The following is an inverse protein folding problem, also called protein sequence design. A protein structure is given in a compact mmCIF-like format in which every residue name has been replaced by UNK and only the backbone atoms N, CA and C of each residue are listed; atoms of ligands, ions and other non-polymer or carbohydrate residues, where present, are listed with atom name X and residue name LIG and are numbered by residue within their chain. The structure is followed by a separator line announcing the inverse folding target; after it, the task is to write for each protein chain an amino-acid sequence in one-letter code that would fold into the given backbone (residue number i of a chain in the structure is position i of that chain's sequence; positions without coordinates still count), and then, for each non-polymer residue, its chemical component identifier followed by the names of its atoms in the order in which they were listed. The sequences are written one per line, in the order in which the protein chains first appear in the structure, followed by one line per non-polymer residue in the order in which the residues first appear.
data_IF_202306474111
#
_entry.id   IF_202306474111
#
_cell.length_a   1.000
_cell.length_b   1.000
_cell.length_c   1.000
_cell.angle_alpha   90.00
_cell.angle_beta   90.00
_cell.angle_gamma   90.00
#
_symmetry.space_group_name_H-M   'P 1'
#
loop_
_entity.id
_entity.type
_entity.pdbx_description
1 polymer ?
#
# COMPACT_ATOMS: atom_id res chain seq x y z
N UNK A 1 -18.53 37.59 -23.18
CA UNK A 1 -19.51 36.73 -22.70
C UNK A 1 -18.25 34.94 -22.49
N UNK A 2 -18.22 34.75 -21.44
CA UNK A 2 -17.20 33.52 -21.62
C UNK A 2 -17.89 32.49 -21.77
N UNK A 3 -17.14 31.52 -22.50
CA UNK A 3 -17.94 30.41 -23.02
C UNK A 3 -17.37 29.01 -22.18
N UNK A 4 -18.30 28.57 -21.14
CA UNK A 4 -17.47 27.03 -20.06
C UNK A 4 -17.33 26.21 -21.28
N UNK A 5 -16.34 25.80 -21.60
CA UNK A 5 -16.12 24.79 -22.26
C UNK A 5 -16.23 23.34 -21.47
N UNK A 6 -16.86 22.48 -21.17
CA UNK A 6 -17.10 21.06 -20.14
C UNK A 6 -16.03 19.87 -20.47
N UNK A 7 -15.46 20.23 -19.26
CA UNK A 7 -14.33 18.83 -19.07
C UNK A 7 -15.42 17.69 -18.94
N UNK A 8 -15.14 16.75 -20.39
CA UNK A 8 -15.90 15.72 -20.11
C UNK A 8 -15.18 14.65 -19.28
N UNK A 9 -15.86 14.40 -18.10
CA UNK A 9 -15.25 13.43 -17.58
C UNK A 9 -15.51 12.50 -17.55
N UNK A 10 -14.51 11.15 -18.63
CA UNK A 10 -15.30 9.86 -19.41
C UNK A 10 -15.95 9.24 -17.68
N UNK A 11 -17.42 8.70 -17.59
CA UNK A 11 -17.90 8.23 -16.44
C UNK A 11 -17.17 6.42 -17.46
N UNK A 12 -16.38 5.66 -16.87
CA UNK A 12 -16.20 4.24 -17.28
C UNK A 12 -16.80 4.05 -16.59
N UNK A 13 -17.87 3.27 -17.25
CA UNK A 13 -19.20 2.56 -16.88
C UNK A 13 -18.29 1.52 -16.20
N UNK A 14 -18.61 0.85 -14.53
CA UNK A 14 -18.45 -0.23 -14.44
C UNK A 14 -19.72 -1.18 -14.36
N UNK A 15 -18.93 -2.14 -14.73
CA UNK A 15 -19.66 -3.59 -15.09
C UNK A 15 -19.40 -4.56 -14.16
N UNK A 16 -20.07 -5.35 -13.83
CA UNK A 16 -19.38 -6.23 -12.84
C UNK A 16 -18.62 -6.99 -13.59
N UNK A 17 -17.29 -7.64 -12.91
CA UNK A 17 -16.17 -7.81 -12.93
C UNK A 17 -15.84 -9.64 -13.25
N UNK A 18 -15.22 -9.35 -14.03
CA UNK A 18 -14.69 -10.81 -15.19
C UNK A 18 -14.67 -12.40 -14.28
N UNK A 19 -14.72 -12.09 -12.99
CA UNK A 19 -14.63 -13.21 -12.00
C UNK A 19 -16.63 -13.41 -11.87
N UNK A 20 -17.40 -12.73 -12.10
CA UNK A 20 -18.83 -13.27 -12.24
C UNK A 20 -19.53 -12.70 -13.90
N UNK A 21 -19.52 -14.44 -14.81
CA UNK A 21 -19.91 -14.62 -16.04
C UNK A 21 -21.08 -13.78 -15.99
N UNK A 22 -21.64 -13.34 -16.94
CA UNK A 22 -22.93 -13.11 -17.48
C UNK A 22 -24.44 -14.15 -17.25
N UNK A 23 -23.94 -15.09 -17.32
CA UNK A 23 -24.46 -16.57 -16.88
C UNK A 23 -24.61 -16.93 -15.71
N UNK A 24 -23.91 -16.10 -14.66
CA UNK A 24 -24.51 -16.41 -13.35
C UNK A 24 -25.28 -16.10 -12.65
N UNK A 25 -25.99 -16.65 -11.47
CA UNK A 25 -26.97 -16.29 -10.83
C UNK A 25 -27.03 -15.58 -10.62
N UNK A 26 -25.76 -14.59 -9.64
CA UNK A 26 -25.55 -13.56 -8.97
C UNK A 26 -25.53 -12.16 -9.60
N UNK A 27 -25.10 -12.29 -11.45
CA UNK A 27 -24.58 -11.32 -12.18
C UNK A 27 -25.43 -10.08 -12.31
N UNK A 28 -26.90 -10.12 -12.31
CA UNK A 28 -27.78 -9.69 -12.44
C UNK A 28 -27.46 -8.40 -11.35
N UNK A 29 -27.58 -8.80 -10.06
CA UNK A 29 -27.50 -8.70 -8.65
C UNK A 29 -26.35 -7.19 -8.35
N UNK A 30 -25.10 -8.52 -8.78
CA UNK A 30 -23.72 -7.50 -8.50
C UNK A 30 -23.49 -6.29 -9.63
N UNK A 31 -23.85 -6.59 -10.68
CA UNK A 31 -23.73 -5.75 -12.23
C UNK A 31 -24.88 -4.24 -11.46
N UNK A 32 -25.95 -4.27 -11.20
CA UNK A 32 -26.62 -3.36 -10.80
C UNK A 32 -25.76 -2.60 -9.47
N UNK A 33 -25.09 -3.51 -8.42
CA UNK A 33 -24.39 -2.71 -7.61
C UNK A 33 -23.03 -2.04 -7.95
N UNK A 34 -22.84 -2.66 -9.20
CA UNK A 34 -21.42 -1.91 -9.87
C UNK A 34 -21.87 -0.62 -10.43
N UNK A 35 -22.98 -0.48 -11.01
CA UNK A 35 -23.42 0.56 -11.54
C UNK A 35 -23.83 1.72 -10.82
N UNK A 36 -23.99 1.34 -9.63
CA UNK A 36 -25.30 2.41 -7.96
C UNK A 36 -23.06 3.02 -7.86
N UNK A 37 -22.12 2.31 -7.92
CA UNK A 37 -21.10 2.60 -7.52
C UNK A 37 -21.12 2.28 -5.94
N UNK A 38 -21.62 1.05 -5.60
CA UNK A 38 -21.74 0.13 -4.36
C UNK A 38 -20.94 -0.77 -4.13
N UNK A 39 -20.07 -0.96 -4.99
CA UNK A 39 -19.22 -1.82 -5.25
C UNK A 39 -18.03 -1.65 -5.94
N UNK A 40 -16.98 -1.47 -5.96
CA UNK A 40 -15.65 -1.41 -6.50
C UNK A 40 -15.08 -3.17 -6.58
N UNK A 41 -14.18 -2.91 -7.88
CA UNK A 41 -13.82 -4.36 -8.22
C UNK A 41 -12.87 -4.79 -7.53
N UNK A 42 -12.14 -6.08 -7.08
CA UNK A 42 -10.88 -5.98 -6.77
C UNK A 42 -10.27 -6.36 -7.46
N UNK A 43 -9.36 -5.28 -6.94
CA UNK A 43 -8.08 -5.63 -8.27
C UNK A 43 -7.52 -7.05 -9.05
N UNK A 44 -7.57 -7.54 -9.62
CA UNK A 44 -7.29 -8.66 -10.50
C UNK A 44 -6.21 -8.51 -9.81
N UNK A 45 -5.06 -8.91 -8.80
CA UNK A 45 -3.91 -8.86 -8.35
C UNK A 45 -2.82 -10.11 -9.46
N UNK A 46 -1.90 -9.35 -10.09
CA UNK A 46 -1.08 -10.37 -10.51
C UNK A 46 0.39 -10.74 -9.47
N UNK A 47 -0.27 -10.02 -8.41
CA UNK A 47 0.48 -10.20 -6.79
C UNK A 47 0.01 -10.46 -6.08
N UNK A 48 0.71 -11.23 -5.14
CA UNK A 48 -0.48 -11.95 -3.53
C UNK A 48 -0.80 -10.72 -2.77
N UNK A 49 -2.43 -10.65 -2.52
CA UNK A 49 -2.55 -10.30 -1.53
C UNK A 49 -2.08 -9.57 -0.40
N UNK A 50 -1.04 -8.61 -0.16
CA UNK A 50 -1.08 -8.92 1.57
C UNK A 50 -2.19 -8.68 2.79
N UNK A 51 -1.97 -9.20 3.86
CA UNK A 51 -2.86 -9.60 4.79
C UNK A 51 -2.59 -9.05 6.44
N UNK A 52 -3.05 -8.59 7.31
CA UNK A 52 -2.71 -8.76 8.50
C UNK A 52 -2.31 -10.47 8.86
N UNK A 53 -1.04 -10.42 9.31
CA UNK A 53 -0.81 -11.81 9.50
C UNK A 53 -0.60 -11.75 11.44
N UNK A 54 -1.61 -12.30 12.11
CA UNK A 54 -2.04 -12.42 13.37
C UNK A 54 -0.60 -12.97 14.33
N UNK A 55 -0.17 -14.30 13.22
CA UNK A 55 0.75 -15.07 13.90
C UNK A 55 2.68 -14.64 13.76
N UNK A 56 2.47 -12.83 12.70
CA UNK A 56 3.87 -12.58 12.99
C UNK A 56 4.66 -12.58 13.60
N UNK A 57 5.47 -13.02 13.85
CA UNK A 57 6.63 -12.04 14.67
C UNK A 57 8.22 -11.82 14.28
N UNK A 58 8.60 -10.59 14.91
CA UNK A 58 9.96 -9.69 14.59
C UNK A 58 10.32 -9.25 15.92
N UNK A 59 11.54 -10.32 16.04
CA UNK A 59 12.59 -9.83 16.90
C UNK A 59 13.01 -8.40 16.71
N UNK A 60 13.62 -7.95 17.97
CA UNK A 60 14.45 -6.41 18.06
C UNK A 60 15.09 -6.49 16.68
N UNK A 61 16.33 -7.27 17.04
CA UNK A 61 17.28 -7.61 15.89
C UNK A 61 17.60 -7.65 14.64
N UNK A 62 16.11 -8.36 14.42
CA UNK A 62 15.72 -8.78 13.31
C UNK A 62 14.92 -7.57 12.27
N UNK A 63 13.80 -6.94 13.44
CA UNK A 63 13.60 -5.28 12.60
C UNK A 63 14.91 -4.52 12.60
N UNK A 64 15.69 -4.37 13.29
CA UNK A 64 16.60 -3.34 13.54
C UNK A 64 17.31 -3.92 12.34
N UNK A 65 17.95 -4.98 11.89
CA UNK A 65 18.53 -5.04 10.33
C UNK A 65 17.58 -4.70 9.24
N UNK A 66 16.74 -5.17 9.36
CA UNK A 66 15.30 -4.46 8.08
C UNK A 66 15.28 -3.17 8.12
N UNK A 67 15.19 -1.98 9.40
CA UNK A 67 15.19 -1.15 9.13
C UNK A 67 16.48 -0.35 8.62
N UNK A 68 17.68 -1.14 8.81
CA UNK A 68 19.03 -0.90 8.61
C UNK A 68 19.42 -0.85 6.86
N UNK A 69 18.84 -2.26 6.43
CA UNK A 69 18.28 -2.18 5.30
C UNK A 69 17.65 -1.43 4.18
N UNK A 70 16.63 -1.04 4.78
CA UNK A 70 15.51 0.33 4.18
C UNK A 70 15.63 1.15 4.18
N UNK A 71 16.93 2.01 5.24
CA UNK A 71 17.69 2.74 4.98
C UNK A 71 18.43 3.45 4.21
N UNK A 72 19.34 2.14 3.37
CA UNK A 72 20.76 1.86 2.93
C UNK A 72 19.77 1.57 1.04
N UNK A 73 18.60 1.15 1.16
CA UNK A 73 17.86 1.48 0.02
C UNK A 73 17.09 2.96 0.19
N UNK A 74 16.98 3.42 0.61
CA UNK A 74 16.20 4.98 0.44
C UNK A 74 15.45 4.98 1.12
N UNK A 75 14.26 3.77 1.39
CA UNK A 75 12.96 4.09 1.36
C UNK A 75 12.74 3.75 3.11
N UNK A 76 13.49 4.28 3.66
CA UNK A 76 12.92 4.95 5.18
C UNK A 76 14.20 6.12 5.34
N UNK A 77 13.48 7.09 6.17
CA UNK A 77 14.31 8.19 6.14
C UNK A 77 14.20 8.23 7.44
N UNK A 78 15.16 8.28 8.63
CA UNK A 78 15.83 8.47 10.05
C UNK A 78 14.36 9.23 10.39
N UNK A 79 13.84 8.94 11.37
CA UNK A 79 12.69 10.20 12.13
C UNK A 79 13.35 10.62 13.42
N UNK A 80 13.09 10.36 14.31
CA UNK A 80 12.87 10.97 15.65
C UNK A 80 13.85 9.57 16.50
N UNK A 81 15.00 9.61 15.55
CA UNK A 81 16.01 8.50 15.98
C UNK A 81 16.40 8.50 17.80
N UNK A 82 16.32 6.70 17.61
CA UNK A 82 17.20 6.28 18.83
C UNK A 82 18.68 6.61 19.07
N UNK A 83 18.81 7.85 19.90
CA UNK A 83 20.18 8.77 20.02
C UNK A 83 20.83 8.11 21.43
N UNK A 84 20.69 6.65 21.78
CA UNK A 84 21.25 5.64 22.77
C UNK A 84 22.44 5.00 22.33
N UNK A 85 22.84 4.10 23.91
CA UNK A 85 23.73 3.03 23.40
C UNK A 85 22.70 1.52 24.01
N UNK A 86 21.23 1.57 24.00
CA UNK A 86 20.65 0.40 24.08
C UNK A 86 19.69 0.28 23.43
N UNK A 87 19.20 -0.87 22.88
CA UNK A 87 17.86 -1.42 22.59
C UNK A 87 16.81 -0.54 22.23
N UNK A 88 16.42 -0.28 21.00
CA UNK A 88 15.10 0.32 20.73
C UNK A 88 13.90 -0.37 21.26
N UNK A 89 12.84 -0.18 22.04
CA UNK A 89 11.60 -0.61 22.10
C UNK A 89 10.77 -0.47 21.62
N UNK A 90 9.99 -1.93 21.30
CA UNK A 90 9.70 -2.21 20.39
C UNK A 90 8.11 -1.22 19.81
N UNK A 91 7.87 -0.22 20.81
CA UNK A 91 7.37 1.47 20.42
C UNK A 91 8.15 1.95 19.68
N UNK A 92 9.56 2.78 19.68
CA UNK A 92 10.42 3.22 18.86
C UNK A 92 10.17 2.15 17.72
N UNK A 93 10.35 0.85 17.26
CA UNK A 93 10.36 0.25 16.42
C UNK A 93 9.14 0.50 15.33
N UNK A 94 7.77 0.44 16.18
CA UNK A 94 6.55 0.80 15.36
C UNK A 94 6.25 2.04 15.14
N UNK A 95 6.76 3.24 15.29
CA UNK A 95 7.31 4.54 14.56
C UNK A 95 7.64 4.15 13.21
N UNK A 96 8.62 3.40 13.81
CA UNK A 96 9.62 3.29 12.20
C UNK A 96 9.08 2.60 11.03
N UNK A 97 8.14 1.43 11.75
CA UNK A 97 7.51 0.98 10.45
C UNK A 97 6.68 2.01 10.05
N UNK A 98 5.84 2.76 10.60
CA UNK A 98 5.04 4.13 10.66
C UNK A 98 5.46 5.01 9.38
N UNK A 99 6.62 5.00 10.29
CA UNK A 99 7.32 5.87 9.29
C UNK A 99 7.91 5.59 7.62
N UNK A 100 8.56 4.11 7.44
CA UNK A 100 8.76 3.33 6.68
C UNK A 100 7.50 3.37 5.29
N UNK A 101 6.09 3.25 6.00
CA UNK A 101 4.86 3.05 5.37
C UNK A 101 4.60 4.44 4.54
N UNK A 102 4.32 5.38 5.47
CA UNK A 102 4.87 7.01 4.91
C UNK A 102 6.04 6.90 3.40
N UNK A 103 6.86 6.95 4.03
CA UNK A 103 8.09 6.91 3.02
C UNK A 103 8.07 6.48 1.49
N UNK A 104 7.65 4.91 1.92
CA UNK A 104 6.96 4.08 0.23
C UNK A 104 5.99 4.89 -0.36
N UNK A 105 4.64 5.44 0.72
CA UNK A 105 3.77 5.96 -0.33
C UNK A 105 4.12 6.94 -1.20
N UNK A 106 5.04 7.76 -0.56
CA UNK A 106 5.73 8.95 -0.94
C UNK A 106 6.35 9.09 -2.00
N UNK A 107 7.44 7.83 -1.76
CA UNK A 107 8.80 7.64 -3.02
C UNK A 107 7.67 7.45 -4.35
N UNK A 108 6.49 5.77 -4.25
CA UNK A 108 5.65 5.69 -5.36
C UNK A 108 4.61 7.03 -6.20
N UNK A 109 4.39 7.60 -5.09
CA UNK A 109 3.38 9.09 -5.66
C UNK A 109 3.99 9.89 -6.26
N UNK A 110 5.50 10.21 -5.79
CA UNK A 110 6.33 11.21 -6.43
C UNK A 110 6.62 11.36 -7.83
N UNK A 111 6.18 11.94 -8.77
CA UNK A 111 6.76 11.97 -9.88
C UNK A 111 8.04 12.29 -10.69
N UNK A 112 8.93 12.61 -9.00
CA UNK A 112 9.94 13.15 -9.31
C UNK A 112 11.16 11.60 -9.09
N UNK A 113 10.90 10.98 -8.25
CA UNK A 113 11.23 9.60 -7.80
C UNK A 113 12.04 8.60 -8.72
N UNK A 114 12.77 8.15 -8.80
CA UNK A 114 13.41 7.10 -9.89
C UNK A 114 12.92 6.05 -10.22
N UNK A 115 12.64 5.04 -11.08
CA UNK A 115 11.73 4.02 -11.29
C UNK A 115 12.66 3.53 -10.80
N UNK A 116 13.93 2.77 -10.93
CA UNK A 116 14.50 2.39 -9.66
C UNK A 116 14.13 2.07 -8.18
N UNK A 117 14.28 3.54 -7.70
CA UNK A 117 13.78 3.54 -5.93
C UNK A 117 12.31 3.20 -5.99
N UNK A 118 11.43 3.47 -7.01
CA UNK A 118 9.67 2.75 -6.66
C UNK A 118 9.96 1.34 -7.06
N UNK A 119 10.74 0.75 -7.95
CA UNK A 119 10.84 -0.96 -7.73
C UNK A 119 11.81 -0.98 -6.40
N UNK A 120 12.33 -1.10 -6.24
CA UNK A 120 12.86 -1.32 -4.60
C UNK A 120 11.68 -0.87 -3.69
N UNK A 121 11.07 0.22 -3.59
CA UNK A 121 9.75 0.56 -2.87
C UNK A 121 8.61 -0.98 -2.66
N UNK A 122 8.85 -1.03 -3.76
CA UNK A 122 7.50 -2.30 -4.17
C UNK A 122 8.03 -3.95 -3.82
N UNK A 123 9.21 -4.07 -3.95
CA UNK A 123 9.68 -5.18 -3.88
C UNK A 123 9.70 -5.11 -2.36
N UNK A 124 9.82 -4.21 -1.76
CA UNK A 124 10.04 -4.19 -0.15
C UNK A 124 8.65 -4.14 0.55
N UNK A 125 7.19 -4.08 -0.40
CA UNK A 125 6.14 -4.03 0.70
C UNK A 125 5.48 -5.39 1.50
N UNK A 126 5.97 -6.46 0.98
CA UNK A 126 6.14 -7.74 1.37
C UNK A 126 6.68 -7.94 3.26
N UNK A 127 7.70 -7.49 3.23
CA UNK A 127 8.26 -7.06 4.67
C UNK A 127 7.95 -6.14 5.53
N UNK A 128 7.83 -5.04 4.61
CA UNK A 128 6.52 -4.07 5.33
C UNK A 128 5.40 -4.36 5.93
N UNK A 129 4.54 -5.00 4.98
CA UNK A 129 3.67 -5.65 5.98
C UNK A 129 3.64 -6.64 6.62
N UNK A 130 4.54 -7.80 6.27
CA UNK A 130 5.17 -8.63 7.79
C UNK A 130 5.32 -7.40 8.81
N UNK A 131 6.11 -6.26 8.98
CA UNK A 131 6.92 -5.28 9.97
C UNK A 131 5.16 -5.00 10.55
N UNK A 132 4.51 -4.58 9.76
CA UNK A 132 3.24 -3.91 10.45
C UNK A 132 2.45 -5.04 10.89
N UNK A 133 2.46 -5.91 10.27
CA UNK A 133 1.42 -7.46 11.20
C UNK A 133 2.08 -7.80 12.45
N UNK A 134 3.71 -7.45 12.44
CA UNK A 134 4.29 -8.10 14.14
C UNK A 134 4.00 -6.98 14.96
N UNK A 135 3.82 -6.01 14.43
CA UNK A 135 3.95 -4.61 15.57
C UNK A 135 2.87 -3.95 15.40
N UNK A 136 2.09 -5.08 14.97
CA UNK A 136 0.16 -4.84 15.17
C UNK A 136 -0.33 -3.88 16.36
N UNK A 137 0.00 -4.80 17.45
CA UNK A 137 -0.11 -4.00 18.69
C UNK A 137 0.21 -2.34 19.14
N UNK A 138 1.41 -2.27 18.85
CA UNK A 138 2.43 -1.29 19.37
C UNK A 138 1.48 0.21 18.34
N UNK A 139 1.37 -0.44 16.96
CA UNK A 139 0.50 0.28 15.89
C UNK A 139 -0.44 1.15 16.15
N UNK A 140 -1.39 0.31 16.67
CA UNK A 140 -2.71 0.17 17.39
C UNK A 140 -2.84 1.29 18.33
N UNK A 141 -2.08 0.75 19.54
CA UNK A 141 -1.70 2.05 20.72
C UNK A 141 -1.35 3.32 20.44
N UNK A 142 -0.82 2.63 19.15
CA UNK A 142 -0.16 4.74 18.89
C UNK A 142 -0.99 5.28 18.07
N UNK A 143 -2.21 4.59 18.01
CA UNK A 143 -3.73 5.30 17.23
C UNK A 143 -3.63 4.96 15.46
N UNK A 144 -2.74 4.20 15.26
CA UNK A 144 -2.61 3.93 13.56
C UNK A 144 -3.40 2.79 13.44
N UNK A 145 -4.40 2.73 12.19
CA UNK A 145 -5.03 1.69 11.05
C UNK A 145 -4.45 0.63 10.75
N UNK A 146 -3.95 -0.28 11.06
CA UNK A 146 -3.26 -1.38 10.27
C UNK A 146 -3.78 -2.01 9.46
N UNK A 147 -5.06 -2.13 9.59
CA UNK A 147 -5.93 -2.50 8.29
C UNK A 147 -6.07 -1.85 7.22
N UNK A 148 -5.98 -0.24 7.70
CA UNK A 148 -5.63 0.77 6.05
C UNK A 148 -4.51 0.72 5.99
N UNK A 149 -3.42 0.38 6.52
CA UNK A 149 -2.15 0.76 6.22
C UNK A 149 -1.74 -0.91 5.04
N UNK A 150 -2.47 -1.59 5.55
CA UNK A 150 -2.52 -2.74 4.61
C UNK A 150 -2.75 -2.98 2.87
N UNK A 151 -4.37 -2.25 2.92
CA UNK A 151 -5.15 -2.19 2.31
C UNK A 151 -4.59 -0.75 1.20
N UNK A 152 -4.02 0.07 1.87
CA UNK A 152 -3.06 1.13 1.24
C UNK A 152 -1.99 0.34 0.29
N UNK A 153 -1.47 -0.73 0.97
CA UNK A 153 -0.20 -0.80 0.08
C UNK A 153 -0.43 -1.92 -1.09
N UNK A 154 -1.90 -3.03 -0.71
CA UNK A 154 -2.29 -3.36 -2.13
C UNK A 154 -2.81 -2.37 -2.83
N UNK A 155 -3.78 -1.32 -2.30
CA UNK A 155 -4.12 -0.45 -3.88
C UNK A 155 -2.95 -0.10 -4.41
N UNK A 156 -1.83 0.19 -3.49
CA UNK A 156 0.18 0.85 -4.44
C UNK A 156 0.73 -0.45 -5.32
N UNK A 157 0.32 -1.72 -5.11
CA UNK A 157 0.78 -2.95 -5.43
C UNK A 157 -0.31 -2.65 -6.91
N UNK A 158 -1.11 -2.31 -6.95
CA UNK A 158 -2.61 -2.48 -7.92
C UNK A 158 -2.30 -1.24 -8.90
N UNK A 159 -2.08 -0.24 -8.34
CA UNK A 159 -2.02 0.62 -9.35
C UNK A 159 -0.05 0.52 -9.57
N UNK A 160 0.86 -0.31 -9.49
CA UNK A 160 2.06 -0.60 -10.03
C UNK A 160 2.08 -0.73 -11.65
N UNK A 161 1.26 -1.22 -12.50
CA UNK A 161 1.27 -1.44 -13.63
C UNK A 161 0.92 -0.06 -14.06
N UNK A 162 0.03 0.85 -13.70
CA UNK A 162 0.06 2.35 -14.02
C UNK A 162 1.01 3.09 -13.81
N UNK A 163 1.49 2.85 -12.62
CA UNK A 163 2.94 3.70 -12.47
C UNK A 163 4.10 3.59 -12.99
N UNK A 164 4.38 2.19 -13.87
CA UNK A 164 5.52 1.79 -14.78
C UNK A 164 5.34 2.13 -16.39
N UNK A 165 3.79 1.82 -16.58
CA UNK A 165 2.88 1.62 -17.91
C UNK A 165 2.85 2.81 -18.93
N UNK A 166 2.99 4.06 -17.85
CA UNK A 166 2.51 5.30 -18.22
C UNK A 166 3.51 6.12 -18.88
N UNK A 167 4.80 5.37 -19.40
CA UNK A 167 5.71 5.41 -20.09
C UNK A 167 6.16 4.72 -21.36
N UNK A 168 5.31 4.31 -22.26
CA UNK A 168 4.87 3.67 -23.30
C UNK A 168 3.98 3.98 -24.05
N UNK A 169 3.67 5.13 -24.14
CA UNK A 169 2.95 5.37 -25.36
C UNK A 169 3.76 6.34 -26.20
#
# INVERSE_FOLDING_TARGET
MMSFAALITAILFAQAPVDVPKEHWAFPAVDALFREGLLKGYPSGKHPVLRLDKTAKIEVKEMVLLRDKWKRAGIYIDGWGHKGHRDPSRYELAVEVHVTWGTVQDVLKSPKEMAEKKQIALSEMPALAYAISAYNFELTRLGADTGKMIETLNDLLDARDRLFLGSRQ
#
